data_IF_719617346327
#
_entry.id   IF_719617346327
#
_cell.length_a   1.000
_cell.length_b   1.000
_cell.length_c   1.000
_cell.angle_alpha   90.00
_cell.angle_beta   90.00
_cell.angle_gamma   90.00
#
_symmetry.space_group_name_H-M   'P 1'
#
loop_
_entity.id
_entity.type
_entity.pdbx_description
1 polymer ?
#
# COMPACT_ATOMS: atom_id res chain seq x y z
N UNK A 1 -11.49 11.88 4.76
CA UNK A 1 -10.56 12.34 5.31
C UNK A 1 -9.26 13.31 4.34
N UNK A 2 -8.76 13.94 5.17
CA UNK A 2 -7.51 14.95 4.73
C UNK A 2 -6.49 14.45 4.94
N UNK A 3 -5.53 14.54 3.45
CA UNK A 3 -4.58 14.33 3.13
C UNK A 3 -3.12 15.06 3.85
N UNK A 4 -2.18 14.49 4.65
CA UNK A 4 -1.37 15.29 5.32
C UNK A 4 -0.17 14.93 4.74
N UNK A 5 1.52 15.73 5.32
CA UNK A 5 2.62 15.17 5.00
C UNK A 5 3.43 14.52 6.11
N UNK A 6 4.05 13.65 5.61
CA UNK A 6 5.32 13.44 6.47
C UNK A 6 6.52 13.41 5.94
N UNK A 7 7.39 14.65 6.40
CA UNK A 7 8.10 15.46 5.66
C UNK A 7 7.50 15.94 4.35
N UNK A 8 8.25 15.79 3.28
CA UNK A 8 7.91 16.37 1.68
C UNK A 8 6.65 15.23 1.37
N UNK A 9 6.71 13.93 1.33
CA UNK A 9 5.42 12.91 1.07
C UNK A 9 3.61 13.26 1.82
N UNK A 10 3.29 13.24 0.24
CA UNK A 10 1.75 13.59 0.72
C UNK A 10 1.06 12.10 1.30
N UNK A 11 0.56 12.00 2.17
CA UNK A 11 -0.40 10.95 1.99
C UNK A 11 -1.57 11.33 2.56
N UNK A 12 -2.26 10.32 1.61
CA UNK A 12 -3.50 10.59 1.29
C UNK A 12 -4.42 9.70 0.02
N UNK A 13 -5.46 9.49 -0.20
CA UNK A 13 -6.21 8.94 -1.11
C UNK A 13 -5.65 9.60 -2.31
N UNK A 14 -5.12 10.34 -2.64
CA UNK A 14 -4.99 11.08 -4.40
C UNK A 14 -3.46 10.74 -4.33
N UNK A 15 -2.61 10.41 -3.50
CA UNK A 15 -1.32 10.22 -3.37
C UNK A 15 -0.78 8.49 -4.28
N UNK A 16 0.14 8.03 -3.84
CA UNK A 16 0.58 7.25 -4.04
C UNK A 16 1.32 6.18 -2.96
N UNK A 17 0.67 5.11 -2.78
CA UNK A 17 0.74 4.45 -1.24
C UNK A 17 2.33 4.99 -0.93
N UNK A 18 2.44 5.16 0.39
CA UNK A 18 3.55 5.52 1.03
C UNK A 18 4.48 4.23 1.41
N UNK A 19 5.49 3.82 1.04
CA UNK A 19 6.14 2.61 1.35
C UNK A 19 6.88 2.32 2.39
N UNK A 20 7.36 1.93 3.61
CA UNK A 20 8.17 2.17 4.77
C UNK A 20 8.92 0.51 4.35
N UNK A 21 10.04 0.87 4.52
CA UNK A 21 11.09 -0.18 4.84
C UNK A 21 11.16 -0.42 6.08
N UNK A 22 11.06 -1.61 6.99
CA UNK A 22 11.62 -1.84 8.21
C UNK A 22 12.69 -2.86 8.49
N UNK A 23 13.91 -1.76 9.01
CA UNK A 23 15.09 -2.59 9.42
C UNK A 23 14.53 -3.47 10.35
N UNK A 24 14.30 -3.07 11.52
CA UNK A 24 14.19 -4.42 12.86
C UNK A 24 15.74 -4.26 13.24
N UNK A 25 15.86 -5.64 13.41
CA UNK A 25 16.97 -5.86 13.78
C UNK A 25 18.11 -6.52 12.74
N UNK A 26 17.27 -6.60 11.80
CA UNK A 26 17.96 -7.01 10.21
C UNK A 26 19.83 -6.72 10.31
N UNK A 27 19.99 -5.28 11.00
CA UNK A 27 21.00 -5.31 10.73
C UNK A 27 22.63 -5.85 11.43
N UNK A 28 22.09 -6.89 11.83
CA UNK A 28 23.03 -8.20 12.57
C UNK A 28 24.48 -7.46 13.48
N UNK A 29 23.81 -6.64 14.36
CA UNK A 29 24.89 -5.49 15.27
C UNK A 29 26.05 -5.49 14.43
N UNK A 30 25.96 -4.42 12.94
CA UNK A 30 26.67 -4.12 11.94
C UNK A 30 26.15 -2.99 11.55
N UNK A 31 26.93 -1.68 12.04
CA UNK A 31 26.39 -0.12 11.11
C UNK A 31 26.77 -0.76 10.07
N UNK A 32 27.83 -0.70 9.49
CA UNK A 32 28.00 -0.95 7.56
C UNK A 32 26.85 -2.09 7.53
N UNK A 33 25.95 -3.02 8.03
CA UNK A 33 25.44 -3.63 7.53
C UNK A 33 23.76 -2.87 6.65
N UNK A 34 23.38 -2.04 8.49
CA UNK A 34 22.19 -1.25 8.46
C UNK A 34 22.58 -0.19 7.00
N UNK A 35 23.96 1.07 6.74
CA UNK A 35 23.80 1.41 5.80
C UNK A 35 23.62 0.94 4.32
N UNK A 36 24.17 -0.53 4.44
CA UNK A 36 23.55 -1.45 2.92
C UNK A 36 22.67 -1.46 2.79
N UNK A 37 21.32 -1.62 4.05
CA UNK A 37 20.18 -1.63 3.60
C UNK A 37 19.43 -0.49 3.72
N UNK A 38 19.75 0.94 4.26
CA UNK A 38 19.61 2.00 3.96
C UNK A 38 20.05 2.50 2.43
N UNK A 39 20.86 1.78 1.67
CA UNK A 39 20.84 1.94 0.18
C UNK A 39 20.45 1.17 -0.63
N UNK A 40 19.84 0.06 0.09
CA UNK A 40 19.16 -1.57 -0.79
C UNK A 40 17.44 -0.80 -0.59
N UNK A 41 17.23 -0.03 0.03
CA UNK A 41 15.80 0.31 0.53
C UNK A 41 15.52 1.45 -0.40
N UNK A 42 16.58 2.76 -0.73
CA UNK A 42 16.27 3.76 -1.32
C UNK A 42 16.36 3.17 -2.90
N UNK A 43 17.13 2.22 -3.07
CA UNK A 43 17.61 2.13 -4.25
C UNK A 43 16.11 1.21 -4.76
N UNK A 44 15.59 0.36 -3.96
CA UNK A 44 14.54 -0.48 -4.07
C UNK A 44 13.26 0.50 -4.84
N UNK A 45 13.23 2.01 -4.45
CA UNK A 45 12.42 2.65 -4.26
C UNK A 45 11.12 2.86 -2.69
N UNK A 46 12.15 2.50 -2.01
CA UNK A 46 10.83 3.13 -0.31
C UNK A 46 11.57 4.20 -0.38
N UNK A 47 10.22 4.91 0.12
CA UNK A 47 9.68 6.21 0.58
C UNK A 47 10.47 6.56 1.77
N UNK A 48 10.72 5.60 2.59
CA UNK A 48 10.76 5.76 4.40
C UNK A 48 11.90 4.10 4.57
N UNK A 49 12.54 5.10 5.59
CA UNK A 49 13.45 3.91 6.65
C UNK A 49 12.70 3.67 8.12
N UNK A 50 12.38 3.20 8.59
CA UNK A 50 11.86 2.77 9.98
C UNK A 50 13.18 1.98 10.49
N UNK A 51 13.39 2.53 12.08
CA UNK A 51 14.33 1.97 13.12
C UNK A 51 13.32 1.45 14.19
N UNK A 52 13.81 0.84 15.00
CA UNK A 52 13.20 0.53 16.33
C UNK A 52 14.32 0.98 17.42
N UNK A 53 13.77 1.70 18.54
CA UNK A 53 14.73 2.59 19.21
C UNK A 53 14.09 2.15 20.43
N UNK A 54 14.87 1.42 21.12
CA UNK A 54 15.04 0.76 22.53
C UNK A 54 16.23 0.28 23.24
N UNK A 55 16.48 -0.13 24.11
CA UNK A 55 17.60 -1.22 24.62
C UNK A 55 17.13 -1.93 25.29
N UNK A 56 17.97 -3.32 25.72
CA UNK A 56 17.36 -4.53 26.52
C UNK A 56 17.00 -3.96 27.48
N UNK A 57 17.04 -3.10 28.07
CA UNK A 57 16.82 -2.48 29.54
C UNK A 57 15.41 -1.88 29.72
N UNK A 58 15.04 -1.23 28.89
CA UNK A 58 13.47 -0.74 29.10
C UNK A 58 12.59 -1.47 28.36
N UNK A 59 13.28 -2.26 27.54
CA UNK A 59 11.95 -3.16 26.90
C UNK A 59 11.80 -4.48 28.12
N UNK A 60 12.81 -4.94 28.75
CA UNK A 60 12.37 -6.36 30.08
C UNK A 60 13.68 -6.10 30.76
N UNK A 61 13.39 -7.44 31.80
CA UNK A 61 14.42 -7.34 32.73
C UNK A 61 15.45 -8.56 32.45
N UNK A 62 16.75 -8.35 32.93
CA UNK A 62 17.77 -9.63 32.72
C UNK A 62 17.74 -10.91 33.68
N UNK A 63 16.41 -11.58 33.26
CA UNK A 63 16.38 -12.47 33.54
C UNK A 63 16.21 -13.85 32.13
N UNK A 64 16.52 -15.15 32.84
CA UNK A 64 16.49 -15.86 31.74
C UNK A 64 15.60 -17.21 32.20
N UNK A 65 15.04 -17.09 32.98
CA UNK A 65 13.64 -18.17 33.51
C UNK A 65 12.51 -17.14 33.33
N UNK A 66 11.19 -18.73 33.70
CA UNK A 66 10.01 -18.15 34.11
C UNK A 66 9.61 -17.47 32.27
N UNK A 67 8.53 -16.22 33.14
CA UNK A 67 8.09 -15.78 31.63
C UNK A 67 8.98 -14.89 30.55
N UNK A 68 10.05 -14.61 31.33
CA UNK A 68 11.41 -14.04 30.70
C UNK A 68 12.24 -14.72 30.08
N UNK A 69 11.78 -16.34 29.54
CA UNK A 69 12.51 -16.74 28.52
C UNK A 69 11.12 -17.78 27.97
N UNK A 70 11.81 -17.65 26.14
CA UNK A 70 10.89 -17.86 25.18
C UNK A 70 10.82 -19.82 24.90
N UNK A 71 9.52 -20.03 25.73
CA UNK A 71 9.85 -21.74 25.81
C UNK A 71 9.01 -21.89 24.36
N UNK A 72 8.21 -21.37 23.83
CA UNK A 72 7.51 -21.88 22.67
C UNK A 72 7.70 -22.40 21.49
N UNK A 73 8.72 -23.79 21.26
CA UNK A 73 9.44 -24.40 19.72
C UNK A 73 8.91 -23.91 18.46
N UNK A 74 7.95 -23.50 18.35
CA UNK A 74 7.71 -23.04 17.39
C UNK A 74 7.76 -21.10 17.00
N UNK A 75 7.80 -20.54 17.96
CA UNK A 75 8.74 -19.36 17.98
C UNK A 75 10.14 -19.33 17.12
N UNK A 76 10.22 -17.98 16.42
CA UNK A 76 11.10 -18.27 15.77
C UNK A 76 12.68 -17.98 16.62
N UNK A 77 12.41 -17.71 18.07
CA UNK A 77 13.58 -17.26 19.10
C UNK A 77 13.44 -18.25 20.04
N UNK A 78 13.17 -18.91 19.74
CA UNK A 78 12.73 -20.66 21.04
C UNK A 78 13.80 -20.46 21.78
N UNK A 79 14.18 -20.66 23.31
CA UNK A 79 15.39 -21.01 23.34
C UNK A 79 16.21 -20.30 23.65
N UNK A 80 15.93 -18.61 23.92
CA UNK A 80 16.46 -17.40 24.29
C UNK A 80 15.74 -16.99 25.56
N UNK A 81 16.42 -15.93 26.32
CA UNK A 81 15.64 -14.92 26.76
C UNK A 81 15.18 -13.85 26.10
N UNK A 82 14.39 -13.27 26.62
CA UNK A 82 14.15 -12.08 25.73
C UNK A 82 14.73 -10.72 26.04
N UNK A 83 15.45 -11.17 27.00
CA UNK A 83 16.90 -9.75 27.04
C UNK A 83 17.67 -10.20 26.58
N UNK A 84 18.18 -11.24 26.44
CA UNK A 84 19.19 -11.88 25.08
C UNK A 84 18.74 -11.24 23.37
N UNK A 85 17.10 -11.39 23.41
CA UNK A 85 17.10 -11.00 22.35
C UNK A 85 16.79 -9.60 21.70
N UNK A 86 16.53 -9.32 22.62
CA UNK A 86 16.65 -7.75 22.60
C UNK A 86 18.20 -7.05 22.37
N UNK A 87 19.17 -7.78 23.44
CA UNK A 87 20.06 -7.22 23.37
C UNK A 87 21.16 -7.36 21.69
N UNK A 88 20.52 -8.80 21.44
CA UNK A 88 20.84 -9.25 19.78
C UNK A 88 19.98 -7.81 18.78
N UNK A 89 18.62 -7.61 19.30
CA UNK A 89 18.24 -7.25 18.07
C UNK A 89 18.07 -5.67 17.83
N UNK A 90 18.13 -4.65 19.09
CA UNK A 90 18.14 -3.74 19.26
C UNK A 90 19.18 -2.59 18.28
N UNK A 91 18.54 -1.62 17.64
CA UNK A 91 19.39 -0.83 17.25
C UNK A 91 20.45 0.51 18.02
N UNK A 92 21.65 0.02 18.17
CA UNK A 92 22.32 1.24 18.86
C UNK A 92 22.22 2.22 18.76
N UNK A 93 22.04 3.09 19.76
CA UNK A 93 21.33 4.80 19.55
C UNK A 93 22.31 5.76 18.73
N UNK A 94 23.91 5.56 19.41
CA UNK A 94 24.71 6.15 18.39
C UNK A 94 24.35 5.95 17.05
N UNK A 95 23.86 4.95 16.27
CA UNK A 95 24.18 4.74 14.39
C UNK A 95 22.43 5.14 14.40
N UNK A 96 21.88 6.04 14.80
CA UNK A 96 20.51 6.34 14.73
C UNK A 96 20.96 7.80 13.33
N UNK A 97 22.05 8.49 14.25
CA UNK A 97 22.43 9.85 13.54
C UNK A 97 23.21 9.46 11.98
N UNK A 98 23.99 8.39 12.01
CA UNK A 98 24.19 8.00 10.29
C UNK A 98 23.59 7.38 9.40
N UNK A 99 22.48 6.17 9.90
CA UNK A 99 21.52 5.91 8.96
C UNK A 99 20.38 7.32 9.09
N UNK A 100 19.80 8.05 9.63
CA UNK A 100 18.99 9.44 9.19
C UNK A 100 19.66 9.91 8.04
N UNK A 101 20.82 10.21 8.86
CA UNK A 101 21.99 11.20 7.57
C UNK A 101 22.08 10.19 5.82
N UNK A 102 22.10 9.02 5.80
CA UNK A 102 22.39 8.12 4.87
C UNK A 102 21.19 8.23 4.41
N UNK A 103 20.07 8.00 4.76
CA UNK A 103 18.95 7.84 4.48
C UNK A 103 18.35 9.45 3.98
N UNK A 104 18.43 10.27 3.95
CA UNK A 104 17.94 11.56 3.57
C UNK A 104 18.51 11.97 2.59
N UNK A 105 20.52 11.77 2.23
CA UNK A 105 21.17 11.82 1.32
C UNK A 105 20.78 10.98 0.01
N UNK A 106 20.18 10.12 0.09
CA UNK A 106 19.38 9.43 -0.81
C UNK A 106 18.37 9.89 -1.38
N UNK A 107 17.69 10.59 -0.28
CA UNK A 107 16.37 11.31 -0.89
C UNK A 107 15.19 10.49 -0.36
N UNK A 108 15.65 9.61 0.85
CA UNK A 108 14.76 8.78 1.58
C UNK A 108 14.09 9.49 2.89
N UNK A 109 12.74 9.12 3.30
CA UNK A 109 12.82 9.82 4.95
C UNK A 109 13.20 8.57 5.96
N UNK A 110 13.55 8.99 7.12
CA UNK A 110 13.82 8.19 7.81
C UNK A 110 13.09 8.37 9.03
N UNK A 111 12.71 7.32 9.91
CA UNK A 111 12.08 7.78 11.48
C UNK A 111 11.57 6.22 12.09
N UNK A 112 11.45 6.02 13.72
CA UNK A 112 11.94 5.14 14.22
C UNK A 112 10.56 4.79 14.99
N UNK A 113 10.19 3.67 15.64
CA UNK A 113 9.41 3.31 16.64
C UNK A 113 10.26 3.39 18.25
N UNK A 114 9.62 4.31 18.59
CA UNK A 114 10.00 4.56 20.31
C UNK A 114 8.86 3.30 21.07
N UNK A 115 9.99 2.79 22.70
CA UNK A 115 9.33 1.62 22.81
C UNK A 115 9.27 2.38 24.61
N UNK A 116 9.70 3.28 24.74
CA UNK A 116 9.67 4.06 26.10
C UNK A 116 9.57 5.76 26.08
N UNK A 117 9.42 6.47 26.90
CA UNK A 117 9.50 7.75 26.81
C UNK A 117 10.80 8.34 26.57
N UNK A 118 11.83 7.65 26.99
CA UNK A 118 13.21 8.04 26.63
C UNK A 118 13.59 8.35 25.29
N UNK A 119 13.37 6.92 24.30
CA UNK A 119 13.54 6.81 23.02
C UNK A 119 12.98 8.11 22.43
N UNK A 120 11.47 8.69 23.06
CA UNK A 120 10.81 9.90 22.30
C UNK A 120 12.08 11.01 22.54
N UNK A 121 12.16 11.16 23.29
CA UNK A 121 13.26 12.49 23.72
C UNK A 121 13.92 12.19 23.05
N UNK A 122 15.08 11.31 22.62
CA UNK A 122 16.26 11.08 21.98
C UNK A 122 15.81 11.24 20.71
N UNK A 123 14.58 10.43 20.00
CA UNK A 123 14.66 10.87 18.21
C UNK A 123 13.90 12.21 18.37
N UNK A 124 13.32 13.03 19.24
CA UNK A 124 13.22 14.20 19.16
C UNK A 124 14.25 15.69 18.83
N UNK A 125 15.42 14.98 19.54
CA UNK A 125 17.22 15.09 19.27
C UNK A 125 17.12 15.07 18.39
N UNK A 126 16.86 14.11 17.49
CA UNK A 126 17.39 13.92 15.75
C UNK A 126 16.35 14.50 14.61
N UNK A 127 15.36 15.27 15.35
CA UNK A 127 14.09 15.74 14.51
C UNK A 127 13.31 14.72 13.44
N UNK A 128 13.07 13.78 14.25
CA UNK A 128 12.09 12.63 12.87
C UNK A 128 11.22 12.79 12.50
N UNK A 129 10.75 12.98 11.22
CA UNK A 129 9.41 13.83 10.46
C UNK A 129 7.81 12.93 10.76
N UNK A 130 8.15 11.64 11.35
CA UNK A 130 6.67 10.88 11.85
C UNK A 130 7.64 10.08 13.42
N UNK A 131 6.26 9.45 13.66
CA UNK A 131 6.12 8.79 14.84
C UNK A 131 5.46 7.14 14.86
N UNK A 132 6.20 6.10 14.93
CA UNK A 132 5.40 4.88 14.99
C UNK A 132 5.44 4.48 16.50
N UNK A 133 4.21 3.88 16.70
CA UNK A 133 3.77 2.95 17.85
C UNK A 133 3.15 1.80 17.03
N UNK A 134 4.52 0.42 17.49
CA UNK A 134 3.90 -0.68 17.12
C UNK A 134 3.18 -1.57 18.18
N UNK A 135 2.59 -2.80 17.82
CA UNK A 135 1.57 -3.82 17.89
C UNK A 135 0.98 -3.82 19.05
N UNK A 136 2.27 -4.17 19.50
CA UNK A 136 2.79 -4.11 21.30
C UNK A 136 2.49 -3.07 22.50
N UNK A 137 3.09 -1.81 21.24
CA UNK A 137 2.62 -0.75 22.41
C UNK A 137 1.45 -0.09 22.02
N UNK A 138 0.67 -0.21 21.22
CA UNK A 138 -1.11 0.33 21.42
C UNK A 138 -1.84 0.37 22.46
N UNK A 139 -1.54 -0.35 23.21
CA UNK A 139 -2.16 -0.11 24.36
C UNK A 139 -1.50 0.95 25.51
N UNK A 140 -0.46 1.18 24.94
CA UNK A 140 0.59 1.80 26.10
C UNK A 140 0.31 3.34 25.79
N UNK A 141 -0.73 3.82 26.50
CA UNK A 141 -1.72 5.12 27.03
C UNK A 141 -0.48 6.23 27.14
N UNK A 142 -0.28 5.50 28.64
CA UNK A 142 1.41 6.92 28.66
C UNK A 142 2.40 7.37 27.50
N UNK A 143 2.65 6.52 26.73
CA UNK A 143 3.91 6.59 25.57
C UNK A 143 3.03 7.20 24.31
N UNK A 144 1.81 6.80 24.36
CA UNK A 144 1.04 7.26 23.14
C UNK A 144 1.09 8.68 23.46
N UNK A 145 0.18 9.31 24.34
CA UNK A 145 0.53 10.64 24.75
C UNK A 145 1.20 11.36 24.91
N UNK A 146 2.75 10.64 24.76
CA UNK A 146 3.91 11.23 25.56
C UNK A 146 4.44 11.87 23.67
N UNK A 147 4.37 10.80 22.60
CA UNK A 147 4.54 10.71 21.52
C UNK A 147 3.11 11.81 20.27
N UNK A 148 2.34 11.88 21.05
CA UNK A 148 1.51 12.83 20.17
C UNK A 148 1.95 14.49 20.76
N UNK A 149 1.86 14.57 21.91
CA UNK A 149 2.14 15.81 22.24
C UNK A 149 3.58 16.21 21.64
N UNK A 150 4.28 15.64 20.70
CA UNK A 150 5.40 16.02 19.77
C UNK A 150 4.44 17.11 18.69
N UNK A 151 3.19 16.81 18.45
CA UNK A 151 2.85 17.11 17.24
C UNK A 151 2.85 16.84 15.74
N UNK A 152 3.81 16.06 15.75
CA UNK A 152 4.35 15.25 14.74
C UNK A 152 3.29 14.14 14.32
N UNK A 153 3.06 13.60 12.76
CA UNK A 153 1.97 12.85 12.63
C UNK A 153 3.01 11.60 13.09
N UNK A 154 1.75 10.78 13.19
CA UNK A 154 1.70 9.44 13.98
C UNK A 154 0.69 8.10 13.41
N UNK A 155 1.65 6.79 13.23
CA UNK A 155 1.24 5.66 12.63
C UNK A 155 1.42 4.89 13.83
N UNK A 156 -0.09 3.99 13.86
CA UNK A 156 0.18 2.86 14.82
C UNK A 156 -0.50 1.82 14.64
N UNK A 157 0.17 0.66 14.74
CA UNK A 157 -0.14 -0.77 14.06
C UNK A 157 -1.29 -0.88 15.35
N UNK A 158 -2.44 -2.01 14.60
CA UNK A 158 -3.56 -2.25 15.43
C UNK A 158 -3.36 -3.78 15.59
N UNK A 159 -2.42 -4.79 15.74
CA UNK A 159 -2.30 -6.04 16.02
C UNK A 159 -3.02 -6.29 17.20
N UNK A 160 -3.64 -7.73 17.65
CA UNK A 160 -4.36 -7.74 18.42
C UNK A 160 -5.14 -7.08 19.28
N UNK A 161 -5.26 -5.83 18.97
CA UNK A 161 -5.91 -4.73 19.66
C UNK A 161 -8.09 -5.05 19.42
N UNK A 162 -8.32 -5.02 20.21
CA UNK A 162 -10.01 -4.61 20.56
C UNK A 162 -9.99 -3.48 19.43
N UNK A 163 -11.64 -3.41 19.11
CA UNK A 163 -12.31 -1.71 18.82
C UNK A 163 -12.29 -1.20 20.14
N UNK A 164 -12.36 -1.30 21.04
CA UNK A 164 -12.29 -0.22 22.30
C UNK A 164 -11.05 -0.06 23.09
N UNK A 165 -10.19 -0.95 22.73
CA UNK A 165 -8.15 -0.79 23.16
C UNK A 165 -7.47 0.57 21.83
N UNK A 166 -8.04 0.41 20.78
CA UNK A 166 -8.17 0.95 19.39
C UNK A 166 -8.58 2.50 19.75
N UNK A 167 -9.87 2.68 20.11
CA UNK A 167 -10.43 3.74 20.39
C UNK A 167 -10.03 5.11 21.30
N UNK A 168 -9.87 3.71 22.46
CA UNK A 168 -8.90 4.45 23.64
C UNK A 168 -7.61 5.28 23.13
N UNK A 169 -6.76 4.45 22.49
CA UNK A 169 -5.38 4.75 22.28
C UNK A 169 -5.56 6.19 21.23
N UNK A 170 -6.59 6.09 20.28
CA UNK A 170 -6.94 6.93 19.53
C UNK A 170 -7.40 8.12 20.01
N UNK A 171 -8.32 8.18 20.51
CA UNK A 171 -8.65 9.09 21.35
C UNK A 171 -7.59 9.90 22.52
N UNK A 172 -6.40 9.02 23.08
CA UNK A 172 -5.88 9.60 23.75
C UNK A 172 -4.64 10.15 23.07
N UNK A 173 -4.45 9.95 21.63
CA UNK A 173 -3.35 10.56 20.50
C UNK A 173 -4.00 12.01 20.26
N UNK A 174 -5.33 11.74 19.95
CA UNK A 174 -6.00 13.09 19.95
C UNK A 174 -6.63 14.09 21.13
N UNK A 175 -6.46 13.86 21.96
CA UNK A 175 -6.38 14.50 23.44
C UNK A 175 -5.29 15.08 23.88
N UNK A 176 -4.01 14.53 23.16
CA UNK A 176 -2.55 14.74 23.79
C UNK A 176 -2.13 15.82 21.95
N UNK A 177 -2.93 16.23 21.44
CA UNK A 177 -2.74 17.50 19.92
C UNK A 177 -2.21 16.41 18.53
N UNK A 178 -2.43 14.96 18.96
CA UNK A 178 -1.95 14.23 17.29
C UNK A 178 -3.24 14.42 16.49
N UNK A 179 -2.92 15.18 15.38
CA UNK A 179 -3.85 15.22 14.24
C UNK A 179 -3.57 14.84 12.86
N UNK A 180 -2.63 14.13 12.92
CA UNK A 180 -2.18 13.30 11.45
C UNK A 180 -1.98 12.01 11.85
N UNK A 181 -3.10 11.11 11.97
CA UNK A 181 -2.56 9.92 12.61
C UNK A 181 -2.86 9.11 11.45
N UNK A 182 -2.15 7.68 10.95
CA UNK A 182 -2.34 6.63 10.56
C UNK A 182 -2.90 5.24 11.00
N UNK A 183 -3.75 4.85 11.20
CA UNK A 183 -3.87 3.23 11.45
C UNK A 183 -3.22 2.25 10.50
N UNK A 184 -2.83 1.63 10.81
CA UNK A 184 -2.25 0.11 9.97
C UNK A 184 -2.57 -0.82 10.46
N UNK A 185 -3.32 -1.46 9.51
CA UNK A 185 -4.21 -3.27 10.13
C UNK A 185 -2.70 -3.86 10.07
N UNK A 186 -2.72 -4.84 11.30
CA UNK A 186 -1.84 -5.60 11.39
C UNK A 186 -1.71 -7.26 12.02
N UNK A 187 -1.40 -8.23 11.73
CA UNK A 187 -1.01 -9.07 12.08
C UNK A 187 -0.26 -9.71 12.68
N UNK A 188 0.07 -9.50 14.13
CA UNK A 188 1.33 -9.25 14.87
C UNK A 188 1.92 -11.10 15.18
N UNK A 189 1.88 -11.69 13.67
CA UNK A 189 2.58 -13.31 13.56
C UNK A 189 3.43 -12.99 12.41
N UNK A 190 4.95 -14.00 12.80
CA UNK A 190 6.16 -14.15 12.10
C UNK A 190 6.55 -15.16 11.29
N UNK A 191 6.29 -15.50 10.42
CA UNK A 191 5.64 -14.55 9.29
C UNK A 191 4.29 -14.79 9.88
N UNK A 192 3.08 -13.86 9.19
CA UNK A 192 1.82 -13.83 9.02
C UNK A 192 1.77 -14.79 8.26
N UNK A 193 0.15 -15.81 8.29
CA UNK A 193 -0.19 -16.35 7.17
C UNK A 193 -1.23 -15.20 6.33
N UNK A 194 -1.54 -15.31 5.39
CA UNK A 194 -2.47 -14.13 4.23
C UNK A 194 -3.80 -14.57 4.66
N UNK A 195 -4.13 -15.57 5.10
CA UNK A 195 -5.65 -15.88 5.72
C UNK A 195 -6.41 -15.10 6.92
N UNK A 196 -4.87 -14.65 7.80
CA UNK A 196 -5.31 -13.89 9.23
C UNK A 196 -4.82 -12.43 8.52
N UNK A 197 -4.79 -11.89 7.76
CA UNK A 197 -4.84 -10.48 7.32
C UNK A 197 -6.13 -9.61 7.08
N UNK A 198 -6.96 -10.54 7.14
CA UNK A 198 -8.11 -9.93 7.59
C UNK A 198 -8.24 -8.48 6.72
N UNK A 199 -7.59 -7.64 5.60
CA UNK A 199 -7.53 -6.29 4.80
C UNK A 199 -8.73 -5.92 4.80
N UNK A 200 -9.92 -6.73 4.67
CA UNK A 200 -11.59 -5.72 4.63
C UNK A 200 -11.32 -4.84 5.96
N UNK A 201 -11.06 -4.92 6.92
CA UNK A 201 -10.81 -4.36 8.26
C UNK A 201 -10.14 -2.65 7.82
N UNK A 202 -9.23 -2.93 6.92
CA UNK A 202 -8.92 -1.29 6.70
C UNK A 202 -9.88 -0.28 6.15
N UNK A 203 -10.85 -0.68 5.33
CA UNK A 203 -11.81 0.26 5.19
C UNK A 203 -12.75 0.43 6.41
N UNK A 204 -13.02 -0.42 7.22
CA UNK A 204 -13.55 -0.11 8.37
C UNK A 204 -12.93 0.83 9.43
N UNK A 205 -11.53 0.61 9.48
CA UNK A 205 -10.76 1.62 10.38
C UNK A 205 -10.76 3.02 10.00
N UNK A 206 -10.50 3.42 8.30
CA UNK A 206 -11.08 5.01 8.36
C UNK A 206 -12.25 5.32 8.41
N UNK A 207 -13.44 4.45 7.80
CA UNK A 207 -14.69 4.53 8.29
C UNK A 207 -15.23 5.15 9.77
N UNK A 208 -14.59 4.38 10.77
CA UNK A 208 -14.54 4.21 12.37
C UNK A 208 -14.17 5.41 12.85
N UNK A 209 -12.41 5.52 12.55
CA UNK A 209 -11.96 6.27 12.47
C UNK A 209 -11.35 7.63 12.35
N UNK A 210 -12.02 8.02 11.13
CA UNK A 210 -11.48 9.39 10.26
C UNK A 210 -10.23 9.36 10.07
N UNK A 211 -9.41 8.46 10.07
CA UNK A 211 -7.91 8.69 9.82
C UNK A 211 -7.49 8.14 8.94
N UNK A 212 -6.20 8.15 7.99
CA UNK A 212 -5.32 7.74 6.84
C UNK A 212 -5.31 6.16 7.63
N UNK A 213 -5.53 5.27 6.54
CA UNK A 213 -4.98 3.86 6.89
C UNK A 213 -4.32 3.00 6.31
N UNK A 214 -3.51 1.80 6.71
CA UNK A 214 -2.91 1.19 5.97
C UNK A 214 -2.54 -0.10 6.11
N UNK A 215 -1.04 -0.77 5.73
CA UNK A 215 -1.15 -2.51 6.57
C UNK A 215 0.56 -2.39 6.93
N UNK A 216 0.49 -2.93 8.23
CA UNK A 216 1.56 -3.22 8.48
C UNK A 216 1.75 -5.10 8.34
N UNK A 217 2.45 -5.27 7.14
CA UNK A 217 2.43 -6.55 6.64
C UNK A 217 3.70 -7.83 6.77
N UNK A 218 3.35 -8.59 7.26
CA UNK A 218 4.40 -10.12 7.78
C UNK A 218 3.97 -10.83 7.14
N UNK A 219 3.60 -11.02 5.95
CA UNK A 219 2.90 -12.05 5.20
C UNK A 219 4.43 -12.03 4.13
N UNK A 220 4.94 -13.07 3.57
CA UNK A 220 5.66 -13.62 2.38
C UNK A 220 4.91 -12.74 1.11
N UNK A 221 5.95 -12.16 0.35
CA UNK A 221 5.48 -11.83 -1.20
C UNK A 221 4.68 -10.45 -1.32
N UNK A 222 4.05 -10.14 -2.16
CA UNK A 222 3.75 -8.55 -2.09
C UNK A 222 2.31 -8.49 -2.83
N UNK A 223 1.31 -9.66 -2.37
CA UNK A 223 0.08 -9.62 -2.63
C UNK A 223 -0.96 -9.04 -2.06
N UNK A 224 -1.42 -9.60 -0.78
CA UNK A 224 -1.78 -8.75 0.05
C UNK A 224 -1.44 -7.17 0.48
N UNK A 225 -0.36 -6.65 0.05
CA UNK A 225 -0.16 -5.46 0.47
C UNK A 225 -0.98 -4.35 -0.86
N UNK A 226 -0.71 -5.26 -1.94
CA UNK A 226 -1.40 -4.47 -3.17
C UNK A 226 -2.55 -5.08 -3.08
N UNK A 227 -3.37 -6.06 -2.43
CA UNK A 227 -4.25 -6.10 -2.63
C UNK A 227 -5.30 -4.43 -1.28
N UNK A 228 -4.37 -4.83 -0.02
CA UNK A 228 -4.98 -3.45 0.94
C UNK A 228 -4.71 -2.23 0.53
N UNK A 229 -4.24 -1.77 -0.77
CA UNK A 229 -4.05 -0.54 -1.69
C UNK A 229 -5.31 -0.89 -2.08
N UNK A 230 -5.88 -1.59 -2.80
CA UNK A 230 -6.89 -1.91 -3.28
C UNK A 230 -8.14 -1.69 -2.38
N UNK A 231 -8.41 -1.82 -1.38
CA UNK A 231 -8.97 -1.83 0.26
C UNK A 231 -8.93 0.07 0.66
N UNK A 232 -8.23 0.67 -0.04
CA UNK A 232 -7.98 2.17 0.28
C UNK A 232 -6.65 2.15 1.55
N UNK A 233 -5.65 1.44 1.51
CA UNK A 233 -4.73 1.74 2.16
C UNK A 233 -3.47 2.81 1.56
N UNK A 234 -3.23 3.55 2.37
CA UNK A 234 -2.43 4.85 1.86
C UNK A 234 -0.73 4.75 2.05
N UNK A 235 -0.92 3.68 3.58
CA UNK A 235 0.52 3.61 3.64
C UNK A 235 0.86 1.84 3.91
N UNK A 236 2.20 1.44 3.31
CA UNK A 236 2.45 -0.21 3.54
C UNK A 236 3.75 0.21 4.30
N UNK A 237 3.66 -1.21 5.49
CA UNK A 237 5.14 -1.32 6.08
C UNK A 237 5.18 -2.67 5.63
N UNK A 238 6.67 -2.80 5.44
CA UNK A 238 7.16 -4.38 5.44
C UNK A 238 8.71 -4.47 5.69
N UNK A 239 8.87 -5.11 6.40
CA UNK A 239 10.28 -5.75 6.95
C UNK A 239 10.95 -6.21 5.84
N UNK A 240 12.51 -5.27 5.81
CA UNK A 240 13.55 -5.54 5.15
C UNK A 240 14.80 -5.86 5.46
N UNK A 241 15.20 -6.84 4.28
CA UNK A 241 16.74 -7.04 4.66
C UNK A 241 17.30 -7.10 3.21
N UNK A 242 19.09 -7.24 3.40
CA UNK A 242 20.15 -7.69 2.01
C UNK A 242 19.46 -9.16 1.35
N UNK A 243 19.76 -10.07 2.33
CA UNK A 243 19.55 -11.12 2.22
C UNK A 243 19.30 -12.07 3.13
N UNK A 244 17.73 -12.71 3.10
CA UNK A 244 17.24 -13.98 3.96
C UNK A 244 18.43 -14.87 4.22
N UNK A 245 19.25 -15.57 3.51
CA UNK A 245 20.36 -16.50 3.74
C UNK A 245 21.47 -15.68 4.94
N UNK A 246 21.26 -14.84 4.67
CA UNK A 246 22.58 -13.93 5.78
C UNK A 246 22.16 -14.61 7.28
N UNK A 247 20.79 -14.72 7.32
CA UNK A 247 20.44 -14.74 8.68
C UNK A 247 19.97 -13.28 9.27
N UNK A 248 19.58 -13.49 10.57
CA UNK A 248 19.00 -12.04 11.00
C UNK A 248 17.57 -12.04 12.07
N UNK A 249 17.28 -11.47 13.18
CA UNK A 249 16.24 -11.72 14.10
C UNK A 249 15.27 -11.55 13.21
N UNK A 250 14.62 -10.51 12.39
CA UNK A 250 13.31 -11.01 11.24
C UNK A 250 13.47 -11.29 9.69
N UNK A 251 15.01 -11.79 9.68
CA UNK A 251 15.17 -11.91 7.99
C UNK A 251 14.16 -12.58 7.27
N UNK A 252 13.88 -14.17 7.96
CA UNK A 252 13.02 -15.27 7.56
C UNK A 252 11.83 -14.55 6.71
N UNK A 253 10.87 -13.33 7.53
CA UNK A 253 10.14 -12.98 6.79
C UNK A 253 10.23 -11.69 6.19
N UNK A 254 11.38 -11.05 6.05
CA UNK A 254 11.11 -9.76 5.61
C UNK A 254 11.56 -10.01 3.67
N UNK A 255 11.23 -8.82 2.70
CA UNK A 255 11.45 -8.49 1.42
C UNK A 255 13.07 -8.46 1.87
N UNK A 256 13.66 -9.27 0.60
CA UNK A 256 14.51 -8.88 -0.27
C UNK A 256 14.50 -7.34 -1.23
N UNK A 257 15.50 -7.07 -1.80
CA UNK A 257 15.38 -5.43 -2.39
C UNK A 257 14.95 -5.72 -3.62
N UNK A 258 15.01 -7.00 -4.48
CA UNK A 258 14.06 -7.09 -5.74
C UNK A 258 12.69 -6.98 -5.20
N UNK A 259 11.74 -8.08 -4.18
CA UNK A 259 11.00 -8.11 -3.82
C UNK A 259 10.53 -6.41 -2.93
N UNK A 260 11.15 -6.02 -2.07
CA UNK A 260 10.89 -4.24 -1.95
C UNK A 260 10.66 -3.33 -3.33
N UNK A 261 11.39 -3.50 -4.76
CA UNK A 261 11.25 -3.02 -5.62
C UNK A 261 10.25 -3.09 -6.04
N UNK A 262 9.35 -4.44 -6.23
CA UNK A 262 8.34 -4.81 -6.48
C UNK A 262 6.76 -4.49 -5.62
N UNK A 263 6.96 -3.98 -4.59
CA UNK A 263 6.38 -4.15 -3.13
C UNK A 263 5.89 -2.54 -3.96
N UNK A 264 6.95 -1.76 -4.27
CA UNK A 264 7.05 -0.29 -4.42
C UNK A 264 5.66 -0.14 -5.75
N UNK A 265 6.63 -0.75 -6.68
CA UNK A 265 5.87 -0.63 -8.33
C UNK A 265 4.55 -1.54 -8.38
N UNK A 266 3.96 -2.11 -7.90
CA UNK A 266 3.11 -3.16 -7.89
C UNK A 266 1.75 -2.38 -6.92
N UNK A 267 2.30 -2.03 -5.63
CA UNK A 267 1.01 -1.00 -4.45
C UNK A 267 1.30 0.34 -5.55
N UNK A 268 1.83 1.18 -6.37
CA UNK A 268 1.63 2.30 -7.33
C UNK A 268 0.67 2.02 -8.19
N UNK A 269 1.06 0.77 -8.90
CA UNK A 269 0.07 0.62 -10.19
C UNK A 269 -0.97 0.13 -9.86
N UNK A 270 -1.73 -0.43 -8.59
CA UNK A 270 -2.59 -0.72 -7.75
C UNK A 270 -3.92 0.61 -7.77
N UNK A 271 -2.72 1.71 -7.03
CA UNK A 271 -3.30 2.60 -7.32
C UNK A 271 -4.14 3.42 -7.53
N UNK A 272 -3.21 3.55 -9.18
CA UNK A 272 -3.48 4.02 -10.63
C UNK A 272 -4.35 3.90 -11.32
N UNK A 273 -4.19 2.00 -10.61
CA UNK A 273 -5.46 1.44 -11.53
C UNK A 273 -6.89 1.46 -10.93
N UNK A 274 -7.08 2.13 -9.50
CA UNK A 274 -8.07 2.16 -8.75
C UNK A 274 -9.27 3.27 -9.77
N UNK A 275 -8.40 4.61 -10.11
CA UNK A 275 -9.45 5.40 -10.92
C UNK A 275 -10.52 5.38 -10.75
N UNK A 276 -11.76 5.79 -10.75
CA UNK A 276 -13.40 6.15 -10.59
C UNK A 276 -14.31 5.00 -11.48
N UNK A 277 -15.45 5.42 -10.92
CA UNK A 277 -16.30 4.57 -11.41
C UNK A 277 -16.51 5.28 -12.95
N UNK A 278 -16.22 4.57 -14.52
CA UNK A 278 -16.52 5.01 -15.64
C UNK A 278 -16.90 4.33 -16.24
N UNK A 279 -17.84 4.56 -17.47
CA UNK A 279 -18.69 3.67 -18.60
C UNK A 279 -18.31 4.50 -19.73
N UNK A 280 -18.10 4.02 -20.97
CA UNK A 280 -18.06 4.72 -21.95
C UNK A 280 -16.64 4.47 -22.68
N UNK A 281 -16.53 5.35 -23.43
CA UNK A 281 -14.97 4.86 -24.20
C UNK A 281 -14.02 6.03 -23.39
N UNK A 282 -12.83 5.74 -22.58
CA UNK A 282 -12.09 6.31 -22.28
C UNK A 282 -11.41 7.65 -23.47
N UNK A 283 -10.63 8.37 -23.12
CA UNK A 283 -9.73 9.51 -24.67
C UNK A 283 -8.80 8.76 -24.76
N UNK A 284 -7.99 7.44 -24.55
CA UNK A 284 -7.51 6.80 -24.83
C UNK A 284 -8.12 5.44 -26.03
N UNK A 285 -9.41 5.23 -25.69
CA UNK A 285 -9.89 4.69 -26.36
C UNK A 285 -10.58 5.38 -27.57
N UNK A 286 -10.95 6.44 -27.21
CA UNK A 286 -12.00 7.16 -29.12
C UNK A 286 -11.29 6.99 -29.78
N UNK A 287 -10.09 6.54 -30.43
CA UNK A 287 -9.76 6.10 -31.38
C UNK A 287 -10.19 4.76 -31.93
N UNK A 288 -10.30 4.03 -30.81
CA UNK A 288 -10.55 2.82 -31.15
C UNK A 288 -12.42 2.25 -31.68
N UNK A 289 -12.74 2.97 -31.51
CA UNK A 289 -14.19 3.27 -32.21
C UNK A 289 -14.88 3.29 -32.96
N UNK A 290 -14.20 3.81 -34.43
CA UNK A 290 -13.62 3.29 -35.56
C UNK A 290 -13.75 1.58 -35.76
N UNK A 291 -13.22 0.70 -34.62
CA UNK A 291 -13.43 -0.60 -34.69
C UNK A 291 -14.61 -1.28 -34.19
N UNK A 292 -15.56 -0.51 -34.17
CA UNK A 292 -16.72 -0.89 -33.52
C UNK A 292 -17.70 -1.32 -35.11
N UNK A 293 -18.74 -2.14 -35.01
CA UNK A 293 -19.16 -2.39 -35.82
C UNK A 293 -20.68 -1.87 -36.54
N UNK A 294 -20.83 -1.45 -37.56
CA UNK A 294 -21.82 -0.81 -38.40
C UNK A 294 -22.82 -1.24 -39.35
N UNK A 295 -23.43 -0.98 -40.11
CA UNK A 295 -24.20 -1.73 -41.08
C UNK A 295 -23.64 -1.07 -42.57
N UNK A 296 -23.37 -1.96 -43.65
CA UNK A 296 -22.97 -1.38 -44.45
C UNK A 296 -23.58 -2.30 -45.55
N UNK A 297 -23.24 -1.20 -47.03
CA UNK A 297 -24.13 -1.68 -48.19
C UNK A 297 -22.51 -2.67 -48.81
N UNK A 298 -22.86 -4.03 -48.67
CA UNK A 298 -22.07 -5.33 -49.10
C UNK A 298 -22.34 -5.50 -51.03
N UNK A 299 -23.47 -4.86 -51.56
CA UNK A 299 -23.59 -5.16 -52.89
C UNK A 299 -24.28 -3.79 -53.15
N UNK A 300 -24.18 -3.41 -54.41
CA UNK A 300 -24.94 -2.41 -55.10
C UNK A 300 -26.32 -2.27 -54.83
N UNK A 301 -26.62 -1.32 -54.30
CA UNK A 301 -28.73 -1.03 -54.24
C UNK A 301 -29.19 0.07 -54.82
N UNK A 302 -29.78 0.05 -56.26
CA UNK A 302 -30.52 0.70 -57.01
C UNK A 302 -32.07 1.72 -56.17
N UNK A 303 -31.90 2.55 -56.55
CA UNK A 303 -33.25 3.35 -55.85
C UNK A 303 -34.20 2.37 -55.52
N UNK A 304 -35.57 2.94 -54.92
CA UNK A 304 -36.44 2.04 -54.65
C UNK A 304 -36.51 0.63 -54.14
N UNK A 305 -35.14 -0.09 -54.50
CA UNK A 305 -35.02 -1.33 -54.07
C UNK A 305 -34.83 -1.53 -52.36
N UNK A 306 -35.33 -3.08 -52.13
CA UNK A 306 -35.13 -2.92 -50.56
C UNK A 306 -33.78 -3.30 -49.92
N UNK A 307 -33.87 -3.14 -48.89
CA UNK A 307 -32.32 -3.67 -48.41
C UNK A 307 -32.59 -5.00 -47.32
N UNK A 308 -32.05 -6.13 -47.66
CA UNK A 308 -31.83 -7.57 -47.28
C UNK A 308 -30.89 -7.94 -46.65
N UNK A 309 -30.76 -9.08 -46.07
CA UNK A 309 -29.43 -9.51 -45.53
C UNK A 309 -28.28 -9.89 -46.45
N UNK A 310 -28.49 -10.05 -48.04
CA UNK A 310 -27.61 -9.85 -49.00
C UNK A 310 -27.06 -8.70 -48.95
N UNK A 311 -27.68 -8.12 -48.95
CA UNK A 311 -27.06 -6.64 -50.02
C UNK A 311 -26.42 -5.49 -48.32
N UNK A 312 -26.91 -5.73 -47.04
CA UNK A 312 -26.59 -5.59 -46.06
C UNK A 312 -26.03 -6.08 -44.97
N UNK A 313 -24.79 -5.67 -44.16
CA UNK A 313 -24.00 -6.56 -43.50
C UNK A 313 -23.60 -5.30 -42.10
N UNK A 314 -23.50 -6.24 -41.21
CA UNK A 314 -22.86 -5.54 -39.86
C UNK A 314 -21.22 -6.21 -39.60
N UNK A 315 -20.88 -4.72 -40.27
CA UNK A 315 -19.12 -5.01 -40.45
C UNK A 315 -18.28 -4.08 -40.17
N UNK A 316 -17.24 -3.91 -39.82
CA UNK A 316 -16.05 -3.01 -39.36
C UNK A 316 -15.90 -1.81 -40.74
N UNK A 317 -15.50 -0.47 -40.57
CA UNK A 317 -15.16 0.48 -39.67
C UNK A 317 -16.98 0.37 -39.01
N UNK A 318 -16.66 1.39 -37.74
CA UNK A 318 -18.30 1.80 -37.08
C UNK A 318 -18.43 3.24 -37.41
N UNK A 319 -18.78 3.71 -38.67
CA UNK A 319 -19.25 4.96 -39.55
C UNK A 319 -20.89 4.86 -39.85
N UNK A 320 -21.39 3.62 -39.78
CA UNK A 320 -22.28 3.75 -40.02
C UNK A 320 -23.46 3.52 -39.08
N UNK A 321 -24.58 3.08 -39.14
CA UNK A 321 -25.89 2.70 -38.26
C UNK A 321 -25.41 1.85 -37.32
N UNK A 322 -25.54 1.55 -36.33
CA UNK A 322 -25.33 0.63 -34.96
C UNK A 322 -26.03 -0.58 -35.66
N UNK A 323 -25.30 -2.07 -35.57
CA UNK A 323 -26.04 -3.40 -35.75
C UNK A 323 -27.15 -3.63 -35.11
N UNK A 324 -27.43 -2.92 -34.12
CA UNK A 324 -29.35 -2.73 -33.72
C UNK A 324 -30.40 -2.50 -34.40
N UNK A 325 -29.66 -1.66 -35.26
CA UNK A 325 -31.13 -1.38 -36.12
C UNK A 325 -31.16 -2.14 -37.72
N UNK A 326 -30.58 -3.18 -37.52
CA UNK A 326 -30.75 -4.01 -39.03
C UNK A 326 -32.20 -4.40 -39.03
N UNK A 327 -33.07 -4.74 -38.19
CA UNK A 327 -34.13 -4.89 -38.16
C UNK A 327 -35.07 -3.90 -38.44
N UNK A 328 -34.90 -2.33 -37.83
CA UNK A 328 -35.54 -1.45 -38.78
C UNK A 328 -34.94 -1.05 -40.03
N UNK A 329 -34.20 -1.56 -40.83
CA UNK A 329 -33.61 -1.43 -42.14
C UNK A 329 -33.89 -2.42 -42.93
N UNK A 330 -33.76 -3.48 -42.67
CA UNK A 330 -34.21 -4.44 -43.57
C UNK A 330 -35.88 -4.45 -44.03
N UNK A 331 -36.20 -4.54 -45.43
CA UNK A 331 -37.38 -4.81 -45.92
C UNK A 331 -37.68 -2.95 -46.57
N UNK A 332 -37.35 -2.02 -45.73
CA UNK A 332 -37.55 -0.73 -46.59
C UNK A 332 -36.44 -0.58 -47.36
N UNK A 333 -37.27 0.30 -48.27
CA UNK A 333 -36.64 1.03 -49.71
C UNK A 333 -35.53 1.73 -49.39
N UNK A 334 -34.21 1.82 -50.22
CA UNK A 334 -33.36 2.78 -50.46
C UNK A 334 -33.80 4.07 -51.27
N UNK A 335 -33.75 5.34 -50.65
CA UNK A 335 -33.83 6.54 -51.21
C UNK A 335 -33.58 6.98 -52.26
N UNK A 336 -32.40 6.65 -52.74
CA UNK A 336 -31.21 6.71 -53.92
C UNK A 336 -30.66 5.34 -54.11
N UNK A 337 -29.55 5.28 -55.83
CA UNK A 337 -28.33 4.07 -55.64
C UNK A 337 -27.36 4.38 -54.81
N UNK A 338 -26.99 3.41 -54.23
CA UNK A 338 -26.17 3.53 -53.04
C UNK A 338 -24.51 2.22 -53.48
N UNK A 339 -23.72 2.51 -53.67
CA UNK A 339 -22.77 1.56 -53.83
C UNK A 339 -22.10 0.62 -52.72
N UNK A 340 -21.58 -0.41 -52.71
CA UNK A 340 -20.97 -1.17 -52.01
C UNK A 340 -20.08 -0.27 -51.38
N UNK A 341 -19.83 -0.53 -50.15
CA UNK A 341 -18.92 -0.29 -49.46
C UNK A 341 -19.35 0.94 -48.71
N UNK A 342 -20.54 1.76 -48.70
CA UNK A 342 -21.36 2.43 -48.37
C UNK A 342 -21.70 2.31 -46.93
N UNK A 343 -20.77 2.77 -45.67
CA UNK A 343 -21.86 2.91 -44.39
C UNK A 343 -23.08 3.30 -44.55
N UNK A 344 -24.04 3.02 -43.93
CA UNK A 344 -25.89 2.80 -43.71
C UNK A 344 -25.87 4.14 -42.94
N UNK A 345 -26.91 4.75 -43.90
CA UNK A 345 -27.47 6.21 -42.51
C UNK A 345 -28.61 5.96 -42.89
N UNK A 346 -29.30 6.78 -42.22
CA UNK A 346 -30.87 6.99 -42.06
C UNK A 346 -31.73 8.01 -43.48
N UNK A 347 -30.10 8.62 -43.83
CA UNK A 347 -30.41 9.91 -44.92
C UNK A 347 -30.95 8.66 -45.94
N UNK A 348 -30.47 7.27 -46.42
CA UNK A 348 -30.58 6.65 -47.24
C UNK A 348 -31.35 5.28 -47.08
N UNK A 349 -32.06 5.60 -46.48
CA UNK A 349 -33.00 4.68 -45.80
C UNK A 349 -34.32 5.29 -45.90
N UNK A 350 -35.54 4.25 -46.97
CA UNK A 350 -36.75 5.06 -47.11
C UNK A 350 -37.70 4.56 -46.12
#
# INVERSE_FOLDING_TARGET
MNSFKIGSITIGPDAPPFVIAEMSGNHNQSLDQALRIVEAAAKAGAHALKLQTYTADTMTLDIDEGEFFIKDPNSLWAGSSLYALYEQAHTPWEWHAPIFARAKELGMLAFSTPFDESAVDFLESLDVPAYKIASFENTDIPLIRKVAATGKPMIISTGMASIAELDESVRAAREAGCTDLVLLKCTSTYPASPENSHIRTIPHLAQLFGCQVGLSDHTMGVGVSVAAVAMGATVIEKHFTLDRAEGGVDASFSLEPAEMASLVSETERAWQGLGRVHYGATLAEQKSLVFRRSLYVVQDIAEGERFSKYNIRAIRPGLGLAPKHIDAVLGRKARCAIKRGTALSWDVVG
#
